data_IF_968839952251
#
_entry.id   IF_968839952251
#
_cell.length_a   1.000
_cell.length_b   1.000
_cell.length_c   1.000
_cell.angle_alpha   90.00
_cell.angle_beta   90.00
_cell.angle_gamma   90.00
#
_symmetry.space_group_name_H-M   'P 1'
#
loop_
_entity.id
_entity.type
_entity.pdbx_description
1 polymer ?
#
# COMPACT_ATOMS: atom_id res chain seq x y z
N UNK A 1 -58.50 23.79 7.93
CA UNK A 1 -56.77 23.85 8.67
C UNK A 1 -56.87 22.07 8.54
N UNK A 2 -57.02 21.65 8.77
CA UNK A 2 -56.72 19.83 9.60
C UNK A 2 -56.68 19.30 7.63
N UNK A 3 -57.45 19.90 6.83
CA UNK A 3 -57.59 18.89 5.50
C UNK A 3 -55.81 20.11 4.66
N UNK A 4 -55.87 21.18 4.97
CA UNK A 4 -54.63 21.80 4.35
C UNK A 4 -53.21 20.82 5.05
N UNK A 5 -53.28 21.12 6.42
CA UNK A 5 -52.22 20.25 6.95
C UNK A 5 -51.76 18.54 6.73
N UNK A 6 -52.74 18.15 6.27
CA UNK A 6 -52.68 16.94 5.88
C UNK A 6 -52.18 16.72 4.84
N UNK A 7 -52.71 17.39 4.00
CA UNK A 7 -52.08 17.12 2.15
C UNK A 7 -50.72 18.28 2.53
N UNK A 8 -49.81 19.03 3.12
CA UNK A 8 -48.99 19.09 3.33
C UNK A 8 -48.39 18.31 3.45
N UNK A 9 -48.65 17.55 4.81
CA UNK A 9 -47.85 16.29 4.93
C UNK A 9 -47.45 15.04 4.75
N UNK A 10 -48.75 14.77 3.68
CA UNK A 10 -48.38 13.99 2.46
C UNK A 10 -47.57 14.10 1.66
N UNK A 11 -47.37 15.56 1.27
CA UNK A 11 -46.53 16.09 -0.09
C UNK A 11 -45.01 15.97 0.79
N UNK A 12 -44.87 16.04 1.99
CA UNK A 12 -43.86 16.25 2.84
C UNK A 12 -43.09 14.83 2.71
N UNK A 13 -44.27 13.79 2.95
CA UNK A 13 -43.79 12.36 3.00
C UNK A 13 -43.29 12.08 1.57
N UNK A 14 -44.17 12.40 0.72
CA UNK A 14 -44.05 11.81 -0.61
C UNK A 14 -42.48 12.19 -1.05
N UNK A 15 -42.17 13.57 -1.00
CA UNK A 15 -40.14 14.04 -1.32
C UNK A 15 -39.44 13.19 -0.08
N UNK A 16 -39.68 13.24 1.05
CA UNK A 16 -38.75 12.59 1.77
C UNK A 16 -38.45 11.06 1.19
N UNK A 17 -39.33 10.38 0.41
CA UNK A 17 -39.43 9.17 -0.01
C UNK A 17 -38.93 8.65 -1.03
N UNK A 18 -37.79 9.98 -1.62
CA UNK A 18 -37.18 10.06 -2.88
C UNK A 18 -35.66 10.25 -2.63
N UNK A 19 -34.36 9.61 -3.06
CA UNK A 19 -33.26 10.09 -2.84
C UNK A 19 -32.95 10.08 -4.53
N UNK A 20 -31.73 11.06 -4.62
CA UNK A 20 -30.62 11.14 -6.35
C UNK A 20 -29.61 10.14 -5.82
N UNK A 21 -29.19 9.61 -6.69
CA UNK A 21 -27.61 8.51 -6.62
C UNK A 21 -26.84 9.68 -7.96
N UNK A 22 -25.89 9.59 -7.59
CA UNK A 22 -24.68 10.17 -8.13
C UNK A 22 -23.48 9.40 -9.11
N UNK A 23 -23.14 9.65 -10.10
CA UNK A 23 -22.26 9.06 -10.29
C UNK A 23 -20.63 8.78 -9.45
N UNK A 24 -20.07 7.68 -9.61
CA UNK A 24 -18.52 7.92 -8.48
C UNK A 24 -19.16 7.21 -7.70
N UNK A 25 -20.49 6.82 -6.87
CA UNK A 25 -20.96 6.72 -5.43
C UNK A 25 -21.47 5.49 -5.64
N UNK A 26 -21.11 4.70 -4.19
CA UNK A 26 -22.12 2.94 -4.43
C UNK A 26 -23.29 3.56 -3.31
N UNK A 27 -24.89 3.67 -2.87
CA UNK A 27 -25.57 3.75 -2.25
C UNK A 27 -25.60 2.77 -0.97
N UNK A 28 -25.85 2.60 0.13
CA UNK A 28 -26.49 1.40 0.43
C UNK A 28 -27.78 2.23 1.45
N UNK A 29 -28.89 1.24 1.10
CA UNK A 29 -30.07 2.01 1.73
C UNK A 29 -30.30 0.75 2.27
N UNK A 30 -30.12 1.26 3.88
CA UNK A 30 -30.89 0.13 4.90
C UNK A 30 -32.39 0.62 5.31
N UNK A 31 -32.97 -0.40 5.90
CA UNK A 31 -34.77 -0.28 5.83
C UNK A 31 -34.58 -0.72 7.18
N UNK A 32 -34.66 -0.12 8.33
CA UNK A 32 -34.68 -0.79 9.67
C UNK A 32 -36.60 -1.26 9.77
N UNK A 33 -37.11 -1.25 9.33
CA UNK A 33 -38.47 -1.72 9.39
C UNK A 33 -38.64 -2.94 8.50
N UNK A 34 -38.45 -3.54 7.81
CA UNK A 34 -38.31 -4.69 6.99
C UNK A 34 -36.81 -5.27 6.69
N UNK A 35 -35.60 -4.64 7.62
CA UNK A 35 -34.65 -5.54 7.82
C UNK A 35 -33.63 -5.67 6.48
N UNK A 36 -33.97 -5.21 5.38
CA UNK A 36 -33.58 -4.95 4.30
C UNK A 36 -32.52 -4.21 3.83
N UNK A 37 -31.51 -4.54 3.39
CA UNK A 37 -30.17 -3.93 2.60
C UNK A 37 -30.59 -3.78 1.02
N UNK A 38 -30.38 -2.54 0.20
CA UNK A 38 -30.78 -2.60 -1.25
C UNK A 38 -29.06 -1.67 -1.32
N UNK A 39 -28.91 -1.68 -2.57
CA UNK A 39 -27.73 -1.47 -3.30
C UNK A 39 -27.87 -0.58 -4.57
N UNK A 40 -27.17 0.66 -4.45
CA UNK A 40 -27.53 1.40 -5.52
C UNK A 40 -26.33 1.98 -6.31
N UNK A 41 -26.32 1.58 -7.72
CA UNK A 41 -23.93 1.61 -8.03
C UNK A 41 -24.68 2.81 -9.28
N UNK A 42 -26.05 2.67 -9.41
CA UNK A 42 -26.25 4.19 -11.03
C UNK A 42 -26.62 5.03 -10.61
N UNK A 43 -26.18 5.94 -11.58
CA UNK A 43 -27.00 7.07 -10.83
C UNK A 43 -28.53 7.19 -11.52
N UNK A 44 -29.50 7.67 -10.37
CA UNK A 44 -30.90 8.01 -11.02
C UNK A 44 -32.11 8.45 -9.78
N UNK A 45 -32.99 8.44 -9.41
CA UNK A 45 -33.95 8.88 -8.60
C UNK A 45 -34.16 7.20 -8.11
N UNK A 46 -34.08 6.99 -6.97
CA UNK A 46 -34.41 5.93 -5.73
C UNK A 46 -35.75 6.02 -4.69
N UNK A 47 -36.18 4.80 -4.39
CA UNK A 47 -37.22 5.23 -3.38
C UNK A 47 -36.89 4.77 -2.22
N UNK A 48 -37.09 4.87 -1.23
CA UNK A 48 -36.61 4.82 0.08
C UNK A 48 -37.62 5.41 1.15
N UNK A 49 -37.74 4.32 2.30
CA UNK A 49 -38.78 4.58 3.28
C UNK A 49 -38.46 5.50 4.35
N UNK A 50 -39.73 6.68 4.05
CA UNK A 50 -39.56 7.84 4.72
C UNK A 50 -39.48 7.59 6.41
N UNK A 51 -38.48 7.89 7.14
CA UNK A 51 -38.16 7.93 8.47
C UNK A 51 -37.16 6.61 9.13
N UNK A 52 -37.73 5.19 8.05
CA UNK A 52 -37.30 3.81 8.91
C UNK A 52 -36.01 3.58 7.61
N UNK A 53 -35.70 4.46 6.61
CA UNK A 53 -34.40 3.78 5.28
C UNK A 53 -33.33 5.28 5.96
N UNK A 54 -32.08 4.20 6.45
CA UNK A 54 -30.84 5.17 6.56
C UNK A 54 -29.74 4.97 5.07
N UNK A 55 -29.79 5.68 4.31
CA UNK A 55 -28.58 5.67 3.42
C UNK A 55 -27.56 6.59 3.26
N UNK A 56 -26.37 5.40 3.14
CA UNK A 56 -24.90 5.27 3.50
C UNK A 56 -24.52 5.43 1.93
N UNK A 57 -23.33 6.37 1.92
CA UNK A 57 -22.40 6.79 0.48
C UNK A 57 -20.79 5.97 0.68
N UNK A 58 -20.73 5.40 -0.43
CA UNK A 58 -19.71 5.26 -0.55
C UNK A 58 -18.66 5.58 -1.47
N UNK A 59 -17.47 6.32 -1.76
CA UNK A 59 -16.92 6.17 -3.21
C UNK A 59 -16.41 4.97 -3.56
N UNK A 60 -16.78 5.12 -5.02
CA UNK A 60 -16.52 3.59 -5.59
C UNK A 60 -14.47 3.76 -5.84
N UNK A 61 -13.89 4.85 -6.05
CA UNK A 61 -12.69 4.90 -6.02
C UNK A 61 -12.09 5.69 -4.60
N UNK A 62 -11.29 4.82 -3.94
CA UNK A 62 -10.36 5.53 -3.10
C UNK A 62 -9.02 5.69 -2.99
N UNK A 63 -8.44 6.92 -2.47
CA UNK A 63 -7.22 7.61 -2.94
C UNK A 63 -6.42 7.32 -1.57
N UNK A 64 -5.67 6.89 -1.03
CA UNK A 64 -4.83 7.02 0.36
C UNK A 64 -3.82 7.40 -0.41
N UNK A 65 -2.89 8.54 0.97
CA UNK A 65 -1.87 8.83 0.33
C UNK A 65 -1.03 9.15 1.97
N UNK A 66 0.14 8.45 1.62
CA UNK A 66 1.13 8.37 3.19
C UNK A 66 2.12 9.00 2.87
N UNK A 67 2.29 10.38 3.72
CA UNK A 67 3.61 11.51 3.17
C UNK A 67 3.30 12.60 3.16
N UNK A 68 4.22 13.42 3.48
CA UNK A 68 3.75 14.61 3.37
C UNK A 68 4.58 15.61 2.24
N UNK A 69 3.22 16.52 1.43
CA UNK A 69 3.18 16.71 0.15
C UNK A 69 4.01 18.04 0.03
N UNK A 70 5.41 17.71 0.25
CA UNK A 70 6.39 18.80 0.00
C UNK A 70 6.42 19.05 -1.52
N UNK A 71 6.07 18.50 -2.34
CA UNK A 71 6.07 18.43 -3.64
C UNK A 71 4.74 19.15 -4.20
N UNK A 72 4.11 20.13 -3.95
CA UNK A 72 3.49 21.41 -4.60
C UNK A 72 2.23 20.50 -5.18
N UNK A 73 1.93 19.58 -5.45
CA UNK A 73 1.36 18.69 -6.12
C UNK A 73 0.16 18.13 -5.01
N UNK A 74 -1.39 18.99 -5.05
CA UNK A 74 -2.51 18.54 -4.45
C UNK A 74 -2.80 17.34 -4.98
N UNK A 75 -2.72 16.24 -4.35
CA UNK A 75 -3.40 15.18 -4.99
C UNK A 75 -4.47 15.21 -4.39
N UNK A 76 -5.37 15.12 -4.66
CA UNK A 76 -7.12 14.87 -4.32
C UNK A 76 -7.24 13.24 -3.54
N UNK A 77 -6.50 13.21 -2.24
CA UNK A 77 -7.30 12.36 -1.93
C UNK A 77 -7.70 11.77 -0.90
N UNK A 78 -8.55 10.71 -0.60
CA UNK A 78 -9.81 10.46 0.44
C UNK A 78 -9.15 10.78 1.61
N UNK A 79 -8.09 10.16 1.96
CA UNK A 79 -7.24 10.35 3.72
C UNK A 79 -6.30 10.86 3.12
N UNK A 80 -5.26 11.77 3.79
CA UNK A 80 -3.73 11.75 4.04
C UNK A 80 -3.50 11.55 5.24
N UNK A 81 -2.43 10.65 5.26
CA UNK A 81 -1.64 9.76 6.46
C UNK A 81 -0.22 10.16 6.87
N UNK A 82 0.98 10.12 7.66
CA UNK A 82 2.34 10.26 7.46
C UNK A 82 2.80 8.93 7.18
N UNK A 83 4.05 9.41 6.84
CA UNK A 83 4.88 8.16 5.67
C UNK A 83 4.75 6.36 6.15
N UNK A 84 4.94 5.80 5.38
CA UNK A 84 4.79 4.46 6.37
C UNK A 84 5.99 4.24 7.12
N UNK A 85 6.56 3.74 8.32
CA UNK A 85 7.60 3.51 8.65
C UNK A 85 7.89 1.75 8.70
N UNK A 86 8.95 1.50 7.97
CA UNK A 86 9.24 0.37 7.17
C UNK A 86 10.73 -0.33 8.12
N UNK A 87 10.85 -1.44 8.25
CA UNK A 87 12.00 -1.86 8.81
C UNK A 87 12.92 -3.12 7.79
N UNK A 88 13.79 -3.39 7.74
CA UNK A 88 14.60 -3.87 6.27
C UNK A 88 14.91 -5.38 7.24
N UNK A 89 15.13 -6.29 6.37
CA UNK A 89 15.80 -7.40 6.85
C UNK A 89 17.78 -7.26 7.81
N UNK A 90 17.86 -6.04 7.60
CA UNK A 90 19.45 -6.05 8.08
C UNK A 90 19.05 -5.02 9.18
N UNK A 91 17.69 -4.79 9.53
CA UNK A 91 17.38 -4.15 10.72
C UNK A 91 17.19 -2.13 10.46
N UNK A 92 17.92 -1.73 9.23
CA UNK A 92 17.88 -0.53 9.28
C UNK A 92 16.09 0.03 8.99
N UNK A 93 15.90 0.97 9.14
CA UNK A 93 14.65 1.76 9.32
C UNK A 93 14.37 2.77 7.68
N UNK A 94 13.22 3.05 7.33
CA UNK A 94 13.07 3.75 6.44
C UNK A 94 11.73 3.99 6.03
N UNK A 95 11.16 5.44 6.06
CA UNK A 95 9.79 5.97 5.77
C UNK A 95 9.84 5.82 4.27
N UNK A 96 8.67 5.29 3.86
CA UNK A 96 8.69 5.37 2.58
C UNK A 96 6.65 6.43 2.46
N UNK A 97 7.24 7.09 1.86
CA UNK A 97 5.76 7.72 1.27
C UNK A 97 5.32 6.70 -0.32
N UNK A 98 3.76 6.43 0.13
CA UNK A 98 2.93 5.90 -1.08
C UNK A 98 1.56 6.08 -1.25
N UNK A 99 1.15 6.13 -2.31
CA UNK A 99 -0.16 6.38 -2.66
C UNK A 99 -0.67 5.36 -3.13
N UNK A 100 -1.82 4.37 -2.61
CA UNK A 100 -2.57 3.30 -2.86
C UNK A 100 -3.60 3.74 -3.35
N UNK A 101 -4.73 3.30 -4.70
CA UNK A 101 -5.96 3.60 -5.19
C UNK A 101 -6.66 2.88 -5.16
N UNK A 102 -7.49 2.65 -4.48
CA UNK A 102 -8.85 1.24 -4.62
C UNK A 102 -9.90 2.10 -4.94
N UNK A 103 -10.30 0.35 -5.92
CA UNK A 103 -11.88 0.47 -6.00
C UNK A 103 -12.79 -0.57 -5.28
N UNK A 104 -13.86 0.06 -4.57
CA UNK A 104 -14.99 -0.89 -4.67
C UNK A 104 -15.32 -1.73 -5.66
N UNK A 105 -16.20 -3.06 -5.41
CA UNK A 105 -16.57 -4.17 -5.86
C UNK A 105 -18.02 -3.48 -6.77
N UNK A 106 -18.30 -3.52 -7.98
CA UNK A 106 -19.75 -3.44 -8.38
C UNK A 106 -21.24 -4.11 -7.85
N UNK A 107 -20.29 -5.49 -7.17
CA UNK A 107 -21.36 -6.83 -6.94
C UNK A 107 -22.31 -6.29 -5.78
N UNK A 108 -23.31 -6.27 -5.52
CA UNK A 108 -24.28 -5.57 -4.66
C UNK A 108 -23.97 -6.97 -3.47
N UNK A 109 -23.68 -8.20 -3.61
CA UNK A 109 -23.48 -9.23 -2.55
C UNK A 109 -22.16 -9.20 -1.54
N UNK A 110 -21.13 -8.30 -2.36
CA UNK A 110 -19.85 -8.01 -1.50
C UNK A 110 -19.93 -6.80 -0.97
N UNK A 111 -21.08 -5.58 -1.56
CA UNK A 111 -21.29 -4.52 -0.47
C UNK A 111 -21.86 -4.75 0.10
N UNK A 112 -23.14 -5.55 0.03
CA UNK A 112 -23.91 -5.33 1.42
C UNK A 112 -22.96 -6.39 2.40
N UNK A 113 -22.58 -7.46 2.46
CA UNK A 113 -20.94 -8.04 3.36
C UNK A 113 -20.13 -7.08 3.82
N UNK A 114 -19.37 -6.22 3.21
CA UNK A 114 -18.83 -4.85 3.41
C UNK A 114 -19.30 -3.85 4.45
N UNK A 115 -20.67 -3.92 3.98
CA UNK A 115 -21.37 -2.66 4.81
C UNK A 115 -21.93 -3.39 6.33
N UNK A 116 -22.60 -4.70 6.62
CA UNK A 116 -22.60 -5.30 7.45
C UNK A 116 -21.37 -5.54 8.30
N UNK A 117 -19.83 -5.37 8.12
CA UNK A 117 -19.06 -5.44 8.54
C UNK A 117 -18.60 -3.67 9.51
N UNK A 118 -18.65 -3.22 8.19
CA UNK A 118 -17.68 -2.01 8.36
C UNK A 118 -19.32 -0.39 8.82
N UNK A 119 -20.27 -0.95 8.71
CA UNK A 119 -21.28 0.04 9.04
C UNK A 119 -21.12 1.32 8.17
N UNK A 120 -20.38 1.61 8.15
CA UNK A 120 -19.65 3.13 7.61
C UNK A 120 -18.20 3.27 6.48
N UNK A 121 -18.47 4.20 5.98
CA UNK A 121 -17.14 4.76 4.81
C UNK A 121 -15.63 4.70 5.46
N UNK A 122 -16.19 5.49 6.84
CA UNK A 122 -14.59 5.70 7.59
C UNK A 122 -14.21 4.95 8.13
N UNK A 123 -14.77 4.00 8.80
CA UNK A 123 -14.73 2.48 8.99
C UNK A 123 -13.84 1.49 8.06
N UNK A 124 -14.74 1.47 6.99
CA UNK A 124 -13.74 0.78 5.62
C UNK A 124 -12.86 1.02 5.69
N UNK A 125 -12.26 2.42 5.60
CA UNK A 125 -10.84 2.68 5.60
C UNK A 125 -10.02 2.87 5.96
N UNK A 126 -10.50 3.29 7.75
CA UNK A 126 -9.30 3.33 8.99
C UNK A 126 -9.41 1.94 9.31
N UNK A 127 -9.94 0.66 9.55
CA UNK A 127 -10.18 -0.73 9.77
C UNK A 127 -9.44 -1.61 8.95
N UNK A 128 -9.92 -1.41 7.60
CA UNK A 128 -9.28 -2.50 6.37
C UNK A 128 -8.04 -2.06 5.80
N UNK A 129 -8.20 -0.98 5.01
CA UNK A 129 -7.77 -0.04 3.74
C UNK A 129 -6.67 0.24 4.12
N UNK A 130 -6.44 1.16 5.19
CA UNK A 130 -5.27 1.98 5.53
C UNK A 130 -4.38 0.44 6.49
N UNK A 131 -5.25 -0.15 7.30
CA UNK A 131 -4.18 -1.31 8.08
C UNK A 131 -3.76 -2.30 6.81
N UNK A 132 -3.89 -2.61 5.69
CA UNK A 132 -4.04 -3.45 4.83
C UNK A 132 -2.92 -2.65 4.10
N UNK A 133 -2.79 -1.84 3.79
CA UNK A 133 -1.84 -1.18 2.71
C UNK A 133 -0.49 -0.91 3.85
N UNK A 134 -0.49 -0.38 4.89
CA UNK A 134 0.57 -0.29 6.20
C UNK A 134 1.12 -1.94 6.53
N UNK A 135 0.34 -2.70 6.55
CA UNK A 135 0.92 -3.91 6.74
C UNK A 135 1.59 -4.85 5.34
N UNK A 136 1.00 -4.85 4.13
CA UNK A 136 1.67 -5.23 3.52
C UNK A 136 2.71 -4.71 3.16
N UNK A 137 2.99 -3.17 3.02
CA UNK A 137 4.59 -2.71 2.87
C UNK A 137 5.41 -2.73 3.89
N UNK A 138 5.04 -3.16 5.11
CA UNK A 138 6.15 -3.49 6.58
C UNK A 138 6.74 -4.77 5.97
N UNK A 139 5.46 -5.59 5.78
CA UNK A 139 5.93 -6.77 5.22
C UNK A 139 6.61 -6.94 4.26
N UNK A 140 6.20 -6.97 3.14
CA UNK A 140 7.18 -6.64 1.70
C UNK A 140 8.90 -5.88 1.95
N UNK A 141 8.66 -4.92 2.91
CA UNK A 141 10.22 -4.08 3.37
C UNK A 141 11.08 -5.46 3.84
N UNK A 142 10.38 -6.65 4.44
CA UNK A 142 11.33 -6.95 5.71
C UNK A 142 11.96 -8.21 4.51
N UNK A 143 11.75 -8.25 3.32
CA UNK A 143 12.38 -9.33 2.32
C UNK A 143 13.51 -8.43 1.17
N UNK A 144 13.77 -7.51 1.96
CA UNK A 144 14.61 -6.66 1.61
C UNK A 144 16.07 -5.60 2.15
N UNK A 145 17.22 -6.11 1.66
CA UNK A 145 17.75 -5.31 2.57
C UNK A 145 18.01 -3.84 2.86
N UNK A 146 17.73 -3.10 3.79
CA UNK A 146 18.46 -1.44 3.33
C UNK A 146 19.25 -0.87 1.97
N UNK A 147 20.29 -1.70 1.82
CA UNK A 147 20.98 -1.31 0.90
C UNK A 147 20.54 -1.77 -0.68
N UNK A 148 20.13 -3.15 -0.77
CA UNK A 148 19.46 -3.38 -1.63
C UNK A 148 18.08 -2.84 -2.25
N UNK A 149 17.63 -1.92 -1.41
CA UNK A 149 16.75 -1.78 -1.84
C UNK A 149 16.74 0.15 -1.88
N UNK A 150 17.32 0.49 -1.41
CA UNK A 150 18.35 2.21 -1.81
C UNK A 150 19.73 1.80 -2.86
N UNK A 151 19.98 1.01 -3.56
CA UNK A 151 21.03 0.49 -5.06
C UNK A 151 19.75 0.60 -6.04
N UNK A 152 18.75 0.50 -6.13
CA UNK A 152 18.18 0.28 -7.17
C UNK A 152 16.89 -0.74 -6.97
N UNK A 153 16.77 -1.35 -5.89
CA UNK A 153 15.55 -2.30 -5.30
C UNK A 153 14.38 -1.66 -5.31
N UNK A 154 13.92 -0.31 -5.78
CA UNK A 154 12.86 0.29 -5.29
C UNK A 154 11.73 -0.02 -6.77
N UNK A 155 12.04 -0.55 -7.86
CA UNK A 155 11.14 -0.58 -9.28
C UNK A 155 10.97 -2.32 -8.46
N UNK A 156 11.83 -3.32 -7.90
CA UNK A 156 11.38 -4.90 -7.89
C UNK A 156 10.39 -4.38 -6.36
N UNK A 157 10.63 -3.78 -5.71
CA UNK A 157 9.86 -3.57 -4.25
C UNK A 157 8.40 -3.36 -4.68
N UNK A 158 8.23 -1.89 -5.13
CA UNK A 158 6.93 -1.59 -5.75
C UNK A 158 5.79 -2.45 -6.69
N UNK A 159 6.77 -3.57 -7.88
CA UNK A 159 6.10 -4.75 -8.24
C UNK A 159 5.29 -5.78 -7.09
N UNK A 160 6.57 -6.28 -6.31
CA UNK A 160 6.15 -7.27 -5.33
C UNK A 160 4.84 -6.34 -4.02
N UNK A 161 4.96 -4.73 -3.96
CA UNK A 161 4.02 -4.35 -2.96
C UNK A 161 2.35 -4.36 -3.45
N UNK A 162 2.70 -4.32 -4.90
CA UNK A 162 1.20 -4.20 -5.69
C UNK A 162 0.57 -5.29 -6.10
N UNK A 163 1.77 -6.75 -6.51
CA UNK A 163 1.03 -8.01 -6.39
C UNK A 163 0.69 -8.61 -5.20
N UNK A 164 1.48 -8.66 -3.70
CA UNK A 164 1.21 -8.80 -2.54
C UNK A 164 -0.59 -8.16 -2.01
N UNK A 165 -0.49 -6.80 -2.20
CA UNK A 165 -1.74 -5.82 -2.13
C UNK A 165 -2.67 -6.47 -2.96
N UNK A 166 -2.52 -6.63 -3.95
CA UNK A 166 -3.81 -7.17 -5.03
C UNK A 166 -3.95 -8.59 -4.89
N UNK A 167 -3.15 -9.56 -4.23
CA UNK A 167 -3.03 -11.34 -4.78
C UNK A 167 -3.02 -11.61 -2.82
N UNK A 168 -2.66 -10.89 -2.14
CA UNK A 168 -2.41 -11.17 -0.60
C UNK A 168 -0.79 -11.56 -0.96
N UNK A 169 -0.36 -11.32 0.34
CA UNK A 169 0.84 -11.83 0.99
C UNK A 169 1.96 -13.03 1.13
N UNK A 170 2.89 -13.05 0.52
CA UNK A 170 3.53 -14.42 0.62
C UNK A 170 3.63 -14.57 1.58
N UNK A 171 3.77 -16.17 1.87
CA UNK A 171 4.03 -16.92 2.85
C UNK A 171 5.78 -16.72 3.07
N UNK A 172 6.57 -16.05 4.60
CA UNK A 172 7.72 -16.28 3.89
C UNK A 172 8.71 -16.93 5.00
N UNK A 173 9.57 -17.44 4.94
CA UNK A 173 10.47 -18.46 6.22
C UNK A 173 11.89 -17.60 6.14
N UNK A 174 11.92 -17.12 7.62
CA UNK A 174 13.63 -16.63 7.75
C UNK A 174 14.51 -17.89 7.97
N UNK A 175 15.54 -17.11 6.74
CA UNK A 175 16.69 -18.37 6.38
C UNK A 175 17.61 -17.00 6.25
N UNK A 176 18.72 -17.80 6.87
CA UNK A 176 20.21 -17.12 6.38
C UNK A 176 20.81 -17.37 4.79
N UNK A 177 21.06 -16.32 4.69
CA UNK A 177 21.17 -15.86 2.94
C UNK A 177 23.16 -15.28 3.14
N UNK A 178 23.52 -15.65 2.24
CA UNK A 178 24.96 -15.59 1.96
C UNK A 178 24.97 -14.20 1.19
N UNK A 179 24.84 -13.38 1.57
CA UNK A 179 25.22 -11.84 0.76
C UNK A 179 26.84 -11.36 0.47
N UNK A 180 27.03 -11.63 -0.90
CA UNK A 180 28.55 -11.32 -1.28
C UNK A 180 28.36 -9.52 -1.01
N UNK A 181 29.40 -9.42 -0.38
CA UNK A 181 29.46 -7.86 0.13
C UNK A 181 30.67 -7.33 -0.07
N UNK A 182 30.37 -6.62 -0.95
CA UNK A 182 31.59 -6.50 -1.30
C UNK A 182 32.29 -5.06 -0.76
N UNK A 183 33.46 -5.47 0.29
CA UNK A 183 34.05 -5.20 1.04
C UNK A 183 34.93 -3.90 0.07
N UNK A 184 34.83 -2.67 0.44
CA UNK A 184 35.46 -2.05 -0.09
C UNK A 184 36.52 -1.60 0.99
N UNK A 185 36.39 -1.86 2.16
CA UNK A 185 37.68 -2.38 3.37
C UNK A 185 38.97 -2.62 2.96
N UNK A 186 38.76 -3.99 2.30
CA UNK A 186 40.19 -4.84 1.54
C UNK A 186 40.72 -4.13 1.05
N UNK A 187 40.45 -3.12 0.23
CA UNK A 187 41.42 -2.38 -1.00
C UNK A 187 42.62 -1.45 -0.36
N UNK A 188 42.66 -1.72 1.00
CA UNK A 188 43.90 -0.55 1.80
C UNK A 188 44.64 -1.14 2.28
N UNK A 189 44.74 -2.59 2.57
CA UNK A 189 45.88 -3.45 2.29
C UNK A 189 46.51 -3.76 0.86
N UNK A 190 47.26 -2.74 0.60
CA UNK A 190 48.40 -3.15 -0.73
C UNK A 190 49.83 -3.82 0.10
N UNK A 191 49.12 -5.32 -0.13
CA UNK A 191 50.46 -6.03 -0.01
C UNK A 191 50.31 -7.01 -1.42
N UNK A 192 51.99 -6.61 -2.56
CA UNK A 192 52.60 -6.79 -3.34
C UNK A 192 52.07 -8.40 -4.18
N UNK A 193 51.11 -8.88 -3.79
CA UNK A 193 50.58 -10.23 -4.54
C UNK A 193 49.19 -10.04 -5.29
N UNK A 194 49.24 -10.22 -6.53
CA UNK A 194 48.16 -10.08 -6.89
C UNK A 194 47.03 -10.75 -7.07
N UNK A 195 45.81 -9.43 -6.81
CA UNK A 195 44.68 -9.80 -7.44
C UNK A 195 43.82 -11.19 -7.26
N UNK A 196 43.47 -11.16 -5.43
CA UNK A 196 42.05 -11.47 -4.77
C UNK A 196 41.38 -11.04 -3.70
N UNK A 197 40.14 -10.29 -4.94
CA UNK A 197 39.43 -9.59 -4.45
C UNK A 197 38.77 -11.09 -3.46
N UNK A 198 39.04 -10.59 -2.28
CA UNK A 198 38.67 -11.43 -1.06
C UNK A 198 36.99 -10.84 -0.90
N UNK A 199 36.04 -11.55 -1.14
CA UNK A 199 34.30 -11.72 -1.62
C UNK A 199 34.26 -12.12 0.04
N UNK A 200 33.89 -11.17 1.20
CA UNK A 200 33.45 -11.63 2.29
C UNK A 200 32.05 -12.01 1.99
N UNK A 201 31.91 -13.27 2.78
CA UNK A 201 30.65 -13.58 2.24
C UNK A 201 30.02 -13.12 3.88
N UNK A 202 29.09 -12.05 3.93
CA UNK A 202 27.70 -11.88 4.98
C UNK A 202 27.41 -13.28 4.77
N UNK A 203 26.48 -13.81 6.12
CA UNK A 203 25.18 -14.24 6.18
C UNK A 203 24.65 -13.41 7.20
N UNK A 204 23.14 -12.96 6.08
CA UNK A 204 22.10 -12.11 6.56
C UNK A 204 20.97 -13.13 6.56
N UNK A 205 20.07 -12.89 7.65
CA UNK A 205 18.87 -13.42 8.39
C UNK A 205 17.67 -12.45 7.06
N UNK A 206 16.93 -13.09 6.06
CA UNK A 206 16.28 -12.54 4.89
C UNK A 206 14.84 -13.33 5.36
N UNK A 207 13.67 -13.02 4.86
CA UNK A 207 12.68 -13.32 4.66
C UNK A 207 12.68 -14.36 3.19
N UNK A 208 12.35 -15.22 3.15
CA UNK A 208 12.34 -16.05 1.72
C UNK A 208 11.31 -16.26 1.51
N UNK A 209 10.54 -16.08 0.19
CA UNK A 209 9.47 -16.47 -0.32
C UNK A 209 9.18 -17.82 -0.65
N UNK A 210 8.63 -18.68 -0.03
CA UNK A 210 7.92 -19.98 0.13
C UNK A 210 6.97 -20.35 -1.37
N UNK A 211 7.56 -21.54 -1.72
CA UNK A 211 7.20 -21.77 -3.12
C UNK A 211 6.41 -23.04 -2.89
N UNK A 212 4.96 -23.75 -3.43
CA UNK A 212 4.63 -24.31 -3.62
C UNK A 212 5.36 -25.87 -4.51
N UNK A 213 4.72 -26.65 -5.00
CA UNK A 213 4.75 -27.91 -5.70
C UNK A 213 5.18 -27.72 -7.00
N UNK A 214 4.40 -26.57 -7.77
CA UNK A 214 4.33 -25.67 -9.00
C UNK A 214 5.58 -24.39 -8.95
N UNK A 215 6.22 -24.32 -8.07
CA UNK A 215 7.12 -23.61 -7.76
C UNK A 215 6.55 -22.01 -7.71
N UNK A 216 5.19 -21.56 -7.59
CA UNK A 216 4.44 -20.39 -7.66
C UNK A 216 4.71 -19.99 -6.21
N UNK A 217 4.55 -19.04 -5.44
CA UNK A 217 4.71 -18.23 -4.61
C UNK A 217 3.36 -18.64 -3.48
N UNK A 218 3.82 -19.03 -2.56
CA UNK A 218 2.38 -19.41 -1.63
C UNK A 218 2.21 -18.25 -0.77
N UNK A 219 0.82 -17.96 -0.98
CA UNK A 219 -0.61 -16.38 -0.06
C UNK A 219 -0.99 -16.63 1.22
N UNK A 220 -1.02 -16.01 1.52
CA UNK A 220 -1.62 -16.01 2.70
C UNK A 220 -3.55 -14.85 1.76
N UNK A 221 -4.51 -15.26 2.35
CA UNK A 221 -5.72 -14.86 1.89
C UNK A 221 -5.33 -13.26 1.75
N UNK A 222 -6.10 -12.69 0.83
CA UNK A 222 -6.47 -11.11 0.98
C UNK A 222 -7.41 -10.55 1.42
N UNK A 223 -7.47 -10.05 2.93
CA UNK A 223 -8.77 -9.71 3.48
C UNK A 223 -9.41 -8.76 2.26
N UNK A 224 -8.72 -8.10 1.37
CA UNK A 224 -9.93 -6.97 0.00
C UNK A 224 -10.39 -8.05 -0.58
N UNK A 225 -10.40 -9.64 -0.72
CA UNK A 225 -10.97 -10.06 -1.52
C UNK A 225 -12.57 -10.90 -1.75
N UNK A 226 -12.68 -10.81 -0.11
CA UNK A 226 -13.62 -10.71 0.89
C UNK A 226 -14.92 -9.61 0.41
N UNK A 227 -14.39 -9.12 -0.10
CA UNK A 227 -15.15 -7.30 -0.19
C UNK A 227 -15.19 -7.23 -2.12
N UNK A 228 -14.44 -8.27 -2.49
CA UNK A 228 -14.07 -7.30 -3.77
C UNK A 228 -13.17 -5.91 -4.27
N UNK A 229 -12.63 -5.70 -2.97
CA UNK A 229 -12.07 -4.43 -3.47
C UNK A 229 -10.32 -5.24 -4.19
N UNK A 230 -10.68 -4.10 -5.67
CA UNK A 230 -9.23 -4.22 -6.38
C UNK A 230 -8.24 -2.98 -6.09
N UNK A 231 -7.04 -3.18 -6.03
CA UNK A 231 -5.82 -2.47 -6.10
C UNK A 231 -5.63 -1.98 -7.33
N UNK A 232 -5.85 -0.80 -7.52
CA UNK A 232 -5.88 -0.28 -9.29
C UNK A 232 -4.64 0.35 -9.50
N UNK A 233 -3.58 1.01 -8.39
CA UNK A 233 -2.15 1.81 -8.66
C UNK A 233 -1.56 1.96 -7.30
N UNK A 234 -0.37 1.58 -7.15
CA UNK A 234 0.75 1.73 -6.33
C UNK A 234 1.61 3.18 -6.52
N UNK A 235 1.75 4.01 -6.32
CA UNK A 235 2.58 4.67 -6.77
C UNK A 235 3.94 5.27 -5.15
N UNK A 236 5.08 4.87 -5.42
CA UNK A 236 6.43 5.22 -4.25
C UNK A 236 7.03 6.45 -4.49
N UNK A 237 6.74 7.31 -3.68
CA UNK A 237 7.53 8.65 -3.42
C UNK A 237 9.07 8.31 -3.33
N UNK A 238 9.51 9.37 -2.86
CA UNK A 238 11.28 9.29 -2.42
C UNK A 238 10.93 8.76 -1.35
N UNK A 239 11.85 7.41 -1.12
CA UNK A 239 11.81 7.00 0.86
C UNK A 239 13.20 7.63 1.21
N UNK A 240 12.74 8.37 2.57
CA UNK A 240 13.45 8.59 3.32
C UNK A 240 14.77 7.65 3.99
N UNK A 241 15.90 7.60 4.08
CA UNK A 241 16.46 6.56 5.03
C UNK A 241 16.62 6.99 6.22
N UNK A 242 16.90 6.20 7.42
CA UNK A 242 16.98 6.67 8.52
C UNK A 242 18.60 7.26 8.50
N UNK A 243 19.04 8.26 9.40
CA UNK A 243 20.81 8.50 9.46
C UNK A 243 21.49 7.76 9.08
N UNK A 244 21.51 6.91 9.98
CA UNK A 244 22.70 5.15 10.14
C UNK A 244 22.80 5.01 9.00
N UNK A 245 21.67 4.63 8.33
CA UNK A 245 21.71 3.87 6.80
C UNK A 245 22.40 5.16 5.47
N UNK A 246 21.73 6.47 5.98
CA UNK A 246 22.07 7.11 5.01
C UNK A 246 23.72 7.63 5.04
N UNK A 247 24.29 7.49 6.44
CA UNK A 247 25.76 8.11 6.18
C UNK A 247 26.75 6.76 5.89
N UNK A 248 25.79 5.77 6.00
CA UNK A 248 26.39 4.30 5.25
C UNK A 248 26.61 4.24 3.84
N UNK A 249 25.44 4.54 3.26
CA UNK A 249 25.20 4.80 1.81
C UNK A 249 26.18 5.75 0.58
N UNK A 250 26.60 7.03 1.59
CA UNK A 250 26.91 7.78 1.60
C UNK A 250 29.17 7.53 1.64
N UNK A 251 29.23 6.86 2.86
CA UNK A 251 30.55 6.22 3.10
C UNK A 251 31.03 5.38 1.11
N UNK A 252 29.95 4.29 1.42
CA UNK A 252 29.91 3.38 0.30
C UNK A 252 30.11 4.19 -1.18
N UNK A 253 29.50 5.18 -1.33
CA UNK A 253 29.86 6.05 -2.75
C UNK A 253 30.75 6.96 -2.80
N UNK A 254 31.35 7.24 -1.16
CA UNK A 254 33.08 7.94 -1.71
C UNK A 254 34.00 6.98 -1.59
N UNK A 255 33.72 5.70 -0.84
CA UNK A 255 34.91 4.97 -1.86
C UNK A 255 34.94 4.17 -2.87
N UNK A 256 33.61 4.17 -3.60
CA UNK A 256 33.11 3.87 -4.54
C UNK A 256 33.75 4.79 -5.76
N UNK A 257 33.55 5.64 -5.80
CA UNK A 257 34.51 6.97 -6.48
C UNK A 257 35.68 7.11 -6.37
N UNK A 258 36.26 6.61 -4.96
CA UNK A 258 37.85 6.92 -4.97
C UNK A 258 38.57 5.82 -5.29
N UNK A 259 38.07 4.60 -5.72
CA UNK A 259 38.50 3.61 -6.35
C UNK A 259 38.41 3.33 -7.78
N UNK A 260 36.90 4.13 -8.40
CA UNK A 260 37.15 4.62 -10.16
C UNK A 260 38.15 5.40 -10.06
N UNK A 261 38.91 6.99 -9.35
CA UNK A 261 39.62 7.34 -9.60
C UNK A 261 41.01 6.86 -9.57
N UNK A 262 40.93 6.10 -8.41
CA UNK A 262 42.17 5.28 -8.41
C UNK A 262 42.43 4.03 -9.70
N UNK A 263 42.03 3.60 -9.99
CA UNK A 263 41.74 2.85 -10.84
C UNK A 263 42.22 3.38 -12.86
N UNK A 264 41.34 4.50 -12.99
CA UNK A 264 41.77 5.68 -13.95
C UNK A 264 42.99 6.08 -13.69
N UNK A 265 43.60 6.93 -12.61
CA UNK A 265 44.78 6.96 -12.51
C UNK A 265 46.11 5.80 -12.72
N UNK A 266 45.86 4.64 -12.24
CA UNK A 266 46.85 3.81 -12.90
C UNK A 266 46.61 3.26 -14.24
N UNK A 267 45.48 3.59 -15.08
CA UNK A 267 45.69 2.82 -16.42
C UNK A 267 46.28 4.31 -17.09
N UNK A 268 46.20 5.64 -16.97
CA UNK A 268 47.08 6.68 -17.33
C UNK A 268 48.32 6.63 -17.26
N UNK A 269 48.71 6.01 -16.08
CA UNK A 269 49.98 6.11 -16.16
C UNK A 269 50.53 4.84 -16.54
N UNK A 270 50.34 3.53 -17.35
CA UNK A 270 50.48 2.46 -17.88
C UNK A 270 50.99 3.38 -19.33
#
# INVERSE_FOLDING_TARGET
LLAIASSLFAVFLAMSSFFTTELGYTYVVQDTLFGTIRVFTEPGLHFKVPFFSNVYTYNQAMTLSFGNQESGEKIKSTRQLGEVEVQFADTYTARIPATFRFRLSADPEKIVAMHREFRSYDNLIDSLLIKNAKNVTVVTATQYTGEEFFQGGLNKFKVQLEDQLQNGLYETERQQVEVEQTDLAAVSSTNDDGDRLERKVQLVWKNIILQDSAGQAKRIANPLDAYGIQVRQVTIGRPLPEKRLDELLVKKKDLVAKRITAIQAQETAR
#
